data_IF_348828148138
#
_entry.id   IF_348828148138
#
_cell.length_a   1.000
_cell.length_b   1.000
_cell.length_c   1.000
_cell.angle_alpha   90.00
_cell.angle_beta   90.00
_cell.angle_gamma   90.00
#
_symmetry.space_group_name_H-M   'P 1'
#
loop_
_entity.id
_entity.type
_entity.pdbx_description
1 polymer ?
#
# COMPACT_ATOMS: atom_id res chain seq x y z
N UNK A 1 -7.94 -21.39 4.15
CA UNK A 1 -6.77 -20.17 3.52
C UNK A 1 -5.85 -20.03 2.10
N UNK A 2 -5.84 -18.96 1.76
CA UNK A 2 -4.49 -19.02 0.97
C UNK A 2 -3.08 -18.63 0.56
N UNK A 3 -1.97 -19.72 -0.20
CA UNK A 3 -0.98 -19.75 -0.30
C UNK A 3 -0.35 -19.40 -1.41
N UNK A 4 0.46 -18.90 -1.77
CA UNK A 4 0.74 -19.24 -3.36
C UNK A 4 2.75 -19.25 -3.45
N UNK A 5 2.73 -20.59 -4.53
CA UNK A 5 4.04 -20.36 -4.31
C UNK A 5 4.47 -20.13 -5.91
N UNK A 6 5.37 -20.11 -6.49
CA UNK A 6 6.05 -20.14 -7.94
C UNK A 6 5.16 -20.49 -8.99
N UNK A 7 4.32 -21.42 -8.88
CA UNK A 7 3.69 -21.83 -9.50
C UNK A 7 2.17 -21.34 -9.73
N UNK A 8 1.71 -20.64 -9.02
CA UNK A 8 0.73 -19.98 -8.36
C UNK A 8 -0.23 -19.80 -6.87
N UNK A 9 -1.26 -19.46 -7.10
CA UNK A 9 -2.20 -19.11 -5.67
C UNK A 9 -2.51 -20.96 -5.66
N UNK A 10 -3.19 -21.38 -4.46
CA UNK A 10 -3.58 -22.13 -4.15
C UNK A 10 -4.41 -22.17 -2.62
N UNK A 11 -5.42 -23.05 -2.67
CA UNK A 11 -5.94 -23.51 -1.30
C UNK A 11 -4.99 -24.11 -0.40
N UNK A 12 -4.83 -23.73 1.18
CA UNK A 12 -4.40 -24.63 2.16
C UNK A 12 -5.91 -24.72 3.64
N UNK A 13 -5.43 -25.89 3.62
CA UNK A 13 -5.93 -26.22 4.64
C UNK A 13 -5.38 -25.69 5.85
N UNK A 14 -6.35 -25.61 7.39
CA UNK A 14 -5.33 -24.53 9.33
C UNK A 14 -4.42 -25.63 8.74
N UNK A 15 -3.58 -26.62 8.81
CA UNK A 15 -2.37 -27.31 8.79
C UNK A 15 -1.28 -27.02 7.96
N UNK A 16 -1.88 -26.17 6.50
CA UNK A 16 -0.97 -25.28 5.63
C UNK A 16 -1.16 -26.29 4.83
N UNK A 17 -1.89 -27.26 4.31
CA UNK A 17 -1.54 -28.38 2.99
C UNK A 17 -2.45 -28.21 2.11
N UNK A 18 -1.81 -28.39 0.80
CA UNK A 18 -2.35 -28.15 -0.01
C UNK A 18 -3.54 -29.03 -0.45
N UNK A 19 -4.64 -28.49 -0.46
CA UNK A 19 -6.10 -29.04 -0.75
C UNK A 19 -6.45 -29.08 -1.80
N UNK A 20 -5.80 -28.38 -3.10
CA UNK A 20 -6.10 -28.48 -4.18
C UNK A 20 -5.72 -29.47 -5.01
N UNK A 21 -4.92 -30.54 -4.66
CA UNK A 21 -4.28 -31.49 -5.72
C UNK A 21 -3.04 -30.75 -6.51
N UNK A 22 -2.27 -29.96 -6.17
CA UNK A 22 -1.41 -29.12 -7.56
C UNK A 22 -2.04 -28.61 -8.27
N UNK A 23 -3.52 -28.09 -7.75
CA UNK A 23 -3.79 -26.72 -8.89
C UNK A 23 -3.29 -25.64 -8.33
N UNK A 24 -3.09 -24.64 -9.60
CA UNK A 24 -3.23 -23.60 -9.47
C UNK A 24 -3.65 -22.71 -10.07
N UNK A 25 -3.82 -21.74 -9.72
CA UNK A 25 -4.45 -20.18 -10.22
C UNK A 25 -3.48 -19.11 -10.07
N UNK A 26 -3.83 -18.27 -10.93
CA UNK A 26 -3.07 -16.78 -11.08
C UNK A 26 -3.86 -15.67 -9.83
N UNK A 27 -5.04 -16.22 -9.48
CA UNK A 27 -5.72 -15.27 -8.50
C UNK A 27 -6.45 -16.27 -7.71
N UNK A 28 -7.11 -16.03 -6.25
CA UNK A 28 -8.11 -16.57 -6.03
C UNK A 28 -8.77 -15.99 -4.49
N UNK A 29 -10.07 -15.61 -4.52
CA UNK A 29 -11.02 -15.75 -3.44
C UNK A 29 -10.79 -16.65 -2.62
N UNK A 30 -11.41 -16.10 -1.31
CA UNK A 30 -12.01 -17.19 -0.31
C UNK A 30 -13.25 -18.50 -0.91
N UNK A 31 -13.25 -19.22 0.19
CA UNK A 31 -14.40 -19.97 -0.44
C UNK A 31 -15.75 -19.16 0.63
N UNK A 32 -16.31 -18.62 0.10
CA UNK A 32 -17.93 -18.38 0.50
C UNK A 32 -18.69 -19.13 0.51
N UNK A 33 -19.80 -19.41 1.27
CA UNK A 33 -20.78 -20.20 1.00
C UNK A 33 -20.25 -21.64 0.12
N UNK A 34 -19.16 -22.01 0.01
CA UNK A 34 -19.01 -23.22 -0.58
C UNK A 34 -18.28 -22.89 -1.76
N UNK A 35 -18.23 -21.47 -1.78
CA UNK A 35 -17.64 -21.30 -3.76
C UNK A 35 -16.47 -20.69 -3.39
N UNK A 36 -15.96 -20.14 -4.61
CA UNK A 36 -14.95 -19.62 -4.41
C UNK A 36 -14.21 -19.17 -6.10
N UNK A 37 -14.29 -17.70 -6.34
CA UNK A 37 -14.28 -17.05 -7.42
C UNK A 37 -12.51 -17.34 -7.74
N UNK A 38 -11.74 -17.75 -8.92
CA UNK A 38 -10.94 -18.38 -9.07
C UNK A 38 -10.32 -17.63 -10.73
N UNK A 39 -9.25 -17.21 -11.14
CA UNK A 39 -8.52 -17.14 -12.43
C UNK A 39 -7.98 -18.25 -12.28
N UNK A 40 -7.92 -19.09 -13.98
CA UNK A 40 -7.38 -20.06 -14.39
C UNK A 40 -5.43 -19.27 -15.44
N UNK A 41 -4.49 -19.66 -15.15
CA UNK A 41 -3.42 -19.32 -15.25
C UNK A 41 -3.03 -19.82 -16.82
N UNK A 42 -3.76 -20.46 -17.77
CA UNK A 42 -3.62 -20.56 -19.06
C UNK A 42 -4.14 -19.54 -20.35
N UNK A 43 -5.69 -19.17 -19.47
CA UNK A 43 -6.41 -18.46 -20.59
C UNK A 43 -6.64 -17.05 -19.85
N UNK A 44 -6.65 -16.79 -18.56
CA UNK A 44 -7.27 -15.57 -17.61
C UNK A 44 -8.28 -15.60 -16.89
N UNK A 45 -9.05 -16.54 -17.51
CA UNK A 45 -11.16 -16.77 -17.54
C UNK A 45 -10.91 -17.21 -15.87
N UNK A 46 -11.90 -16.53 -15.79
CA UNK A 46 -12.53 -16.91 -14.19
C UNK A 46 -13.84 -17.51 -14.23
N UNK A 47 -13.50 -18.33 -13.09
CA UNK A 47 -14.00 -19.49 -12.71
C UNK A 47 -15.04 -19.21 -11.14
N UNK A 48 -15.79 -19.55 -11.34
CA UNK A 48 -16.57 -20.21 -9.96
C UNK A 48 -15.95 -21.62 -9.43
N UNK A 49 -15.47 -22.21 -8.50
CA UNK A 49 -15.24 -23.70 -8.11
C UNK A 49 -16.01 -23.92 -6.47
N UNK A 50 -16.38 -24.91 -6.46
CA UNK A 50 -16.67 -25.47 -5.01
C UNK A 50 -15.55 -26.17 -4.78
N UNK A 51 -15.49 -26.02 -3.10
CA UNK A 51 -14.52 -26.99 -2.19
C UNK A 51 -13.82 -28.15 -2.49
N UNK A 52 -14.70 -29.10 -3.63
CA UNK A 52 -13.87 -29.90 -4.35
C UNK A 52 -13.00 -29.59 -5.57
N UNK A 53 -13.08 -27.91 -6.13
CA UNK A 53 -12.21 -27.96 -6.46
C UNK A 53 -13.03 -27.92 -8.10
N UNK A 54 -14.25 -28.59 -8.18
CA UNK A 54 -15.42 -28.99 -9.25
C UNK A 54 -15.94 -27.36 -9.72
N UNK A 55 -15.47 -26.77 -11.42
CA UNK A 55 -16.28 -25.86 -11.99
C UNK A 55 -17.60 -25.71 -11.89
N UNK A 56 -18.21 -24.49 -11.06
CA UNK A 56 -19.60 -24.38 -11.13
C UNK A 56 -20.14 -23.70 -12.38
N UNK A 57 -19.23 -22.12 -12.69
CA UNK A 57 -19.38 -21.44 -13.82
C UNK A 57 -18.20 -21.09 -14.49
N UNK A 58 -18.08 -21.18 -15.81
CA UNK A 58 -17.13 -19.99 -16.10
C UNK A 58 -17.60 -18.71 -16.62
N UNK A 59 -16.74 -17.86 -16.35
CA UNK A 59 -16.97 -16.31 -16.45
C UNK A 59 -16.65 -16.25 -17.82
N UNK A 60 -17.11 -15.54 -18.56
CA UNK A 60 -16.17 -15.37 -20.08
C UNK A 60 -15.66 -14.10 -20.03
N UNK A 61 -14.45 -13.88 -20.24
CA UNK A 61 -13.84 -12.29 -20.21
C UNK A 61 -13.89 -11.76 -21.22
N UNK A 62 -14.74 -10.94 -20.92
CA UNK A 62 -15.55 -9.81 -22.20
C UNK A 62 -14.33 -9.32 -22.21
N UNK A 63 -14.13 -8.86 -23.75
CA UNK A 63 -12.66 -8.09 -24.30
C UNK A 63 -12.83 -6.57 -23.47
N UNK A 64 -14.03 -6.11 -23.02
CA UNK A 64 -14.31 -4.72 -21.85
C UNK A 64 -13.78 -4.85 -20.51
N UNK A 65 -13.41 -6.60 -19.71
CA UNK A 65 -12.96 -6.30 -18.69
C UNK A 65 -11.73 -6.12 -18.63
N UNK A 66 -10.73 -6.42 -19.27
CA UNK A 66 -9.25 -6.75 -20.05
C UNK A 66 -8.87 -4.81 -19.84
N UNK A 67 -9.78 -4.82 -21.16
CA UNK A 67 -9.56 -3.10 -21.70
C UNK A 67 -9.82 -2.23 -20.02
N UNK A 68 -11.08 -2.54 -19.26
CA UNK A 68 -11.32 -1.85 -17.70
C UNK A 68 -10.23 -1.99 -17.36
N UNK A 69 -9.68 -3.11 -16.97
CA UNK A 69 -8.89 -3.30 -15.48
C UNK A 69 -6.79 -2.43 -16.27
N UNK A 70 -6.84 -2.88 -17.97
CA UNK A 70 -5.80 -1.88 -18.03
C UNK A 70 -6.00 -0.30 -17.93
N UNK A 71 -6.91 0.31 -18.43
CA UNK A 71 -7.80 1.56 -17.70
C UNK A 71 -7.73 1.66 -16.66
N UNK A 72 -7.98 0.85 -15.46
CA UNK A 72 -7.66 1.28 -13.68
C UNK A 72 -6.33 1.37 -13.23
N UNK A 73 -5.56 0.30 -14.08
CA UNK A 73 -4.48 0.17 -13.56
C UNK A 73 -3.33 1.45 -14.13
N UNK A 74 -3.74 1.34 -15.64
CA UNK A 74 -3.16 3.35 -16.34
C UNK A 74 -3.36 4.34 -15.27
N UNK A 75 -4.41 4.28 -13.80
CA UNK A 75 -4.70 5.52 -13.71
C UNK A 75 -4.70 5.30 -12.22
N UNK A 76 -4.35 4.07 -11.63
CA UNK A 76 -3.82 4.01 -10.01
C UNK A 76 -2.93 4.51 -9.41
N UNK A 77 -2.23 5.61 -10.09
CA UNK A 77 -1.08 5.98 -10.00
C UNK A 77 -1.46 7.36 -9.31
N UNK A 78 -2.60 8.13 -9.96
CA UNK A 78 -3.03 9.28 -9.47
C UNK A 78 -3.72 9.88 -8.18
N UNK A 79 -4.18 8.90 -7.27
CA UNK A 79 -4.28 9.00 -6.44
C UNK A 79 -3.11 9.38 -5.07
N UNK A 80 -2.44 8.38 -5.50
CA UNK A 80 -0.76 8.96 -4.42
C UNK A 80 -0.31 9.78 -4.55
N UNK A 81 -0.03 10.64 -6.20
CA UNK A 81 0.30 11.59 -5.99
C UNK A 81 -0.75 12.80 -5.31
N UNK A 82 -1.83 12.93 -6.24
CA UNK A 82 -2.65 13.36 -5.17
C UNK A 82 -2.95 14.01 -3.99
N UNK A 83 -2.58 12.80 -2.99
CA UNK A 83 -2.01 12.74 -1.68
C UNK A 83 -0.66 13.52 -1.05
N UNK A 84 -0.04 13.48 -2.08
CA UNK A 84 1.37 13.32 -2.09
C UNK A 84 1.39 14.81 -1.94
N UNK A 85 1.01 15.70 -3.24
CA UNK A 85 1.44 16.75 -3.50
C UNK A 85 0.07 17.41 -2.28
N UNK A 86 -0.94 17.05 -1.69
CA UNK A 86 -1.91 17.87 -1.08
C UNK A 86 -1.52 17.34 0.23
N UNK A 87 -0.62 16.60 0.62
CA UNK A 87 0.35 16.47 1.92
C UNK A 87 1.40 17.78 2.26
N UNK A 88 2.23 17.87 1.04
CA UNK A 88 2.50 19.35 0.62
C UNK A 88 2.21 20.30 0.77
N UNK A 89 1.29 20.72 0.39
CA UNK A 89 -0.03 22.35 0.57
C UNK A 89 -0.91 22.13 1.85
N UNK A 90 -0.59 21.21 2.64
CA UNK A 90 -1.77 21.15 3.71
C UNK A 90 -2.79 21.77 4.23
N UNK A 91 -1.78 22.71 4.94
CA UNK A 91 -1.89 24.17 5.58
C UNK A 91 -3.26 25.21 4.34
N UNK A 92 -2.74 25.29 3.00
CA UNK A 92 -3.15 25.71 2.21
C UNK A 92 -4.73 25.47 1.11
N UNK A 93 -5.03 23.91 1.86
CA UNK A 93 -6.08 23.46 1.36
C UNK A 93 -7.38 23.89 1.58
N UNK A 94 -7.74 24.09 3.55
CA UNK A 94 -8.66 24.48 3.46
C UNK A 94 -9.52 26.20 3.62
N UNK A 95 -8.57 26.82 2.77
CA UNK A 95 -9.10 27.88 2.03
C UNK A 95 -9.58 27.90 0.85
N UNK A 96 -10.54 28.22 0.64
CA UNK A 96 -11.10 28.65 -0.62
C UNK A 96 -10.82 29.92 -1.10
N UNK A 97 -9.99 30.48 -2.21
CA UNK A 97 -9.66 31.48 -2.58
C UNK A 97 -10.32 31.79 -4.37
N UNK A 98 -11.59 32.52 -4.07
CA UNK A 98 -12.40 32.82 -5.19
C UNK A 98 -11.57 34.23 -6.35
N UNK A 99 -9.83 34.54 -6.08
CA UNK A 99 -10.05 36.16 -6.75
C UNK A 99 -8.79 35.85 -7.14
N UNK A 100 -7.97 34.46 -6.89
CA UNK A 100 -6.66 34.28 -7.62
C UNK A 100 -6.88 33.82 -9.09
N UNK A 101 -6.18 34.43 -9.95
CA UNK A 101 -6.12 33.49 -11.48
C UNK A 101 -4.88 32.86 -11.66
N UNK A 102 -3.59 32.71 -10.62
CA UNK A 102 -2.55 32.25 -10.64
C UNK A 102 -2.34 30.52 -10.92
N UNK A 103 -1.64 30.05 -11.36
CA UNK A 103 -1.06 28.71 -11.54
C UNK A 103 -1.14 28.02 -10.25
N UNK A 104 -1.14 28.53 -9.05
CA UNK A 104 -0.96 27.88 -7.61
C UNK A 104 -2.19 27.95 -7.46
N UNK A 105 -3.41 28.86 -7.29
CA UNK A 105 -4.78 28.94 -6.99
C UNK A 105 -5.62 27.65 -7.82
N UNK A 106 -4.91 27.53 -9.45
CA UNK A 106 -5.80 26.51 -9.91
C UNK A 106 -5.27 25.10 -9.33
N UNK A 107 -3.73 24.78 -9.35
CA UNK A 107 -3.43 23.38 -8.84
C UNK A 107 -3.90 23.28 -7.31
N UNK A 108 -4.06 24.25 -6.43
CA UNK A 108 -4.91 24.21 -4.88
C UNK A 108 -6.58 24.00 -5.43
N UNK A 109 -7.14 24.16 -6.27
CA UNK A 109 -8.45 23.94 -6.23
C UNK A 109 -8.54 22.67 -6.74
N UNK A 110 -7.46 22.35 -7.68
CA UNK A 110 -7.73 20.56 -8.36
C UNK A 110 -7.44 19.88 -7.56
N UNK A 111 -6.60 20.09 -6.32
CA UNK A 111 -6.11 19.36 -5.19
C UNK A 111 -7.01 18.94 -4.25
N UNK A 112 -7.78 20.32 -3.92
CA UNK A 112 -9.00 20.42 -2.90
C UNK A 112 -10.05 19.56 -3.79
N UNK A 113 -10.51 19.76 -4.88
CA UNK A 113 -11.78 18.85 -5.90
C UNK A 113 -11.11 16.91 -5.33
N UNK A 114 -10.20 17.38 -5.57
CA UNK A 114 -9.25 15.65 -5.90
C UNK A 114 -9.69 14.95 -4.30
N UNK A 115 -9.13 15.59 -3.06
CA UNK A 115 -9.12 15.55 -1.96
C UNK A 115 -10.56 15.44 -1.35
N UNK A 116 -10.84 15.76 -2.12
CA UNK A 116 -12.86 15.81 -1.82
C UNK A 116 -13.50 14.14 -2.18
N UNK A 117 -13.28 14.28 -3.25
CA UNK A 117 -13.21 12.51 -4.25
C UNK A 117 -12.85 11.54 -3.20
N UNK A 118 -11.38 11.39 -2.94
CA UNK A 118 -10.53 10.55 -1.94
C UNK A 118 -11.66 10.60 -0.65
N UNK A 119 -12.26 11.42 -0.36
CA UNK A 119 -13.17 11.82 0.73
C UNK A 119 -12.49 12.04 2.22
N UNK A 120 -11.21 13.02 2.15
CA UNK A 120 -10.48 13.55 2.81
C UNK A 120 -10.62 15.12 3.18
N UNK A 121 -11.82 15.83 2.26
CA UNK A 121 -12.35 16.68 2.40
C UNK A 121 -13.07 16.86 2.21
N UNK A 122 -13.97 17.75 2.87
CA UNK A 122 -15.95 18.00 2.55
C UNK A 122 -16.27 19.59 2.31
N UNK A 123 -16.77 19.89 1.12
CA UNK A 123 -17.10 20.86 0.84
C UNK A 123 -18.38 21.63 1.73
N UNK A 124 -18.29 22.76 2.75
CA UNK A 124 -19.40 22.73 3.64
C UNK A 124 -20.57 23.41 2.66
N UNK A 125 -21.67 23.09 3.46
CA UNK A 125 -23.37 23.42 2.88
C UNK A 125 -23.20 24.77 1.75
N UNK A 126 -22.20 26.23 2.70
CA UNK A 126 -21.67 27.13 1.95
C UNK A 126 -21.26 27.48 0.88
N UNK A 127 -20.44 26.40 0.68
CA UNK A 127 -19.53 26.29 -1.05
C UNK A 127 -18.63 27.13 -0.22
N UNK A 128 -17.98 27.82 0.63
CA UNK A 128 -17.02 28.54 0.71
C UNK A 128 -15.79 28.33 1.56
N UNK A 129 -15.64 26.93 2.25
CA UNK A 129 -14.87 26.33 3.10
C UNK A 129 -15.10 24.59 2.91
N UNK A 130 -13.64 24.15 3.21
CA UNK A 130 -13.94 23.18 3.37
C UNK A 130 -13.12 22.64 4.51
N UNK A 131 -13.77 21.53 5.04
CA UNK A 131 -13.40 20.47 6.19
C UNK A 131 -12.78 19.56 6.13
N UNK A 132 -12.15 19.44 7.02
CA UNK A 132 -11.21 18.08 7.28
C UNK A 132 -12.42 16.62 7.40
N UNK A 133 -12.58 15.63 6.56
CA UNK A 133 -13.27 14.47 7.14
C UNK A 133 -12.36 13.80 8.23
N UNK A 134 -13.24 12.73 8.99
CA UNK A 134 -12.89 11.67 9.56
C UNK A 134 -11.48 10.85 8.81
N UNK A 135 -11.62 10.72 7.52
CA UNK A 135 -10.56 9.76 7.51
C UNK A 135 -9.34 11.14 6.86
N UNK A 136 -9.49 11.85 6.19
CA UNK A 136 -8.96 13.46 6.10
C UNK A 136 -7.99 13.68 7.93
N UNK A 137 -8.65 13.64 8.62
CA UNK A 137 -8.07 13.65 9.94
C UNK A 137 -6.91 12.80 10.04
N UNK A 138 -6.76 11.99 9.80
CA UNK A 138 -5.62 10.46 10.05
C UNK A 138 -4.16 11.41 9.36
N UNK A 139 -4.64 11.98 7.75
CA UNK A 139 -3.86 12.61 7.17
C UNK A 139 -3.27 14.09 7.63
N UNK A 140 -4.42 14.92 8.46
CA UNK A 140 -4.38 16.21 9.13
C UNK A 140 -3.19 16.45 10.05
N UNK A 141 -3.83 15.34 11.54
CA UNK A 141 -2.95 15.19 12.04
C UNK A 141 -1.34 15.00 11.89
N UNK A 142 -0.72 16.28 13.64
CA UNK A 142 0.80 16.16 13.06
C UNK A 142 1.32 15.14 13.44
N UNK A 143 0.58 14.44 14.71
CA UNK A 143 1.17 12.97 15.46
C UNK A 143 0.50 11.41 14.75
N UNK A 144 -0.03 11.81 13.73
CA UNK A 144 -1.14 10.52 12.67
C UNK A 144 0.14 9.15 12.33
N UNK A 145 0.61 8.69 13.16
CA UNK A 145 0.95 7.59 12.45
C UNK A 145 1.09 7.09 11.18
N UNK A 146 -0.41 7.62 10.77
CA UNK A 146 -0.89 7.43 9.20
C UNK A 146 -0.87 8.40 8.37
N UNK A 147 -0.28 9.53 8.75
CA UNK A 147 0.27 10.68 8.07
C UNK A 147 1.52 10.24 7.93
N UNK A 148 2.71 9.84 8.98
CA UNK A 148 4.05 9.54 8.96
C UNK A 148 4.25 8.26 7.97
N UNK A 149 3.41 7.22 7.75
CA UNK A 149 3.91 6.41 6.97
C UNK A 149 3.05 6.63 5.42
N UNK A 150 2.10 7.70 5.44
CA UNK A 150 2.01 8.46 3.74
C UNK A 150 3.11 9.41 3.23
N UNK A 151 3.50 10.13 4.26
CA UNK A 151 4.97 11.11 3.85
C UNK A 151 5.88 9.73 4.18
N UNK A 152 6.52 8.71 4.35
CA UNK A 152 7.61 8.35 4.50
C UNK A 152 7.98 7.43 2.89
N UNK A 153 6.26 6.73 2.92
CA UNK A 153 6.18 5.88 1.38
C UNK A 153 6.16 6.99 0.13
N UNK A 154 5.80 8.00 -0.05
CA UNK A 154 5.48 9.02 -1.11
C UNK A 154 6.45 10.27 -0.89
N UNK A 155 7.58 9.46 -0.40
CA UNK A 155 8.97 10.47 -0.64
C UNK A 155 9.35 10.36 -2.09
N UNK A 156 10.15 11.38 -2.64
CA UNK A 156 10.02 11.24 -4.39
C UNK A 156 11.37 10.23 -4.62
N UNK A 157 12.43 10.18 -3.68
CA UNK A 157 13.18 8.72 -3.73
C UNK A 157 12.63 7.36 -3.72
N UNK A 158 11.50 7.46 -3.43
CA UNK A 158 11.04 6.17 -3.55
C UNK A 158 9.95 6.15 -4.72
N UNK A 159 9.45 7.01 -5.43
CA UNK A 159 9.08 7.39 -6.49
C UNK A 159 9.84 7.42 -7.43
N UNK A 160 11.42 8.01 -7.72
CA UNK A 160 11.79 8.25 -8.67
C UNK A 160 12.43 7.07 -8.79
N UNK A 161 12.79 6.01 -8.22
CA UNK A 161 13.28 4.79 -8.44
C UNK A 161 13.18 3.56 -9.54
N UNK A 162 11.29 4.35 -9.52
CA UNK A 162 10.57 3.50 -10.78
C UNK A 162 10.27 4.10 -11.73
N UNK A 163 10.76 5.65 -12.01
CA UNK A 163 10.76 6.40 -13.20
C UNK A 163 12.08 5.88 -13.95
N UNK A 164 12.21 5.62 -14.94
CA UNK A 164 13.29 5.35 -16.13
C UNK A 164 14.15 6.52 -15.88
N UNK A 165 14.92 6.21 -15.35
CA UNK A 165 16.02 7.14 -16.08
C UNK A 165 16.01 6.29 -17.44
N UNK A 166 15.78 7.80 -18.18
CA UNK A 166 15.74 7.73 -19.79
C UNK A 166 17.13 6.79 -20.92
N UNK A 167 18.05 6.38 -19.72
CA UNK A 167 19.39 5.82 -20.70
C UNK A 167 18.93 3.94 -20.87
N UNK A 168 18.04 3.75 -20.83
CA UNK A 168 17.73 1.94 -20.90
C UNK A 168 18.98 1.66 -22.49
N UNK A 169 19.58 1.86 -22.89
CA UNK A 169 20.42 1.97 -23.75
C UNK A 169 22.04 2.07 -23.44
N UNK A 170 22.44 3.03 -22.57
CA UNK A 170 23.79 3.12 -21.84
C UNK A 170 24.36 2.62 -20.58
N UNK A 171 23.51 1.29 -20.32
CA UNK A 171 23.89 1.05 -18.67
C UNK A 171 25.37 0.19 -18.69
N UNK A 172 26.48 0.55 -19.42
CA UNK A 172 27.80 0.47 -19.14
C UNK A 172 27.72 0.80 -17.21
N UNK A 173 27.64 -0.28 -16.70
CA UNK A 173 28.17 -0.05 -15.16
C UNK A 173 28.28 1.41 -14.28
N UNK A 174 26.68 2.17 -14.20
CA UNK A 174 26.90 2.77 -13.28
C UNK A 174 25.65 1.85 -12.28
N UNK A 175 24.95 0.95 -12.16
CA UNK A 175 24.37 0.65 -11.16
C UNK A 175 24.86 2.14 -9.72
N UNK A 176 24.53 2.92 -9.84
CA UNK A 176 23.89 3.43 -8.28
C UNK A 176 23.53 3.06 -7.26
N UNK A 177 23.97 1.77 -6.51
CA UNK A 177 23.57 1.81 -5.75
C UNK A 177 22.82 2.53 -4.78
N UNK A 178 21.83 3.69 -4.79
CA UNK A 178 21.49 4.20 -4.11
C UNK A 178 21.36 3.57 -2.78
N UNK A 179 22.35 4.28 -1.90
CA UNK A 179 22.30 3.57 -0.07
C UNK A 179 21.24 4.60 0.64
N UNK A 180 20.13 4.33 0.35
CA UNK A 180 19.29 4.66 1.09
C UNK A 180 19.63 5.02 2.22
N UNK A 181 20.27 4.14 3.42
CA UNK A 181 20.68 4.34 4.51
C UNK A 181 21.31 5.60 4.93
N UNK A 182 22.24 6.15 3.71
CA UNK A 182 23.04 7.35 4.00
C UNK A 182 22.53 8.19 3.64
N UNK A 183 21.33 8.11 2.97
CA UNK A 183 20.48 9.21 2.38
C UNK A 183 19.67 9.21 3.27
N UNK A 184 18.97 8.41 4.32
CA UNK A 184 18.29 9.22 5.24
C UNK A 184 18.83 9.77 6.67
N UNK A 185 20.35 9.18 6.83
CA UNK A 185 21.18 9.43 8.04
C UNK A 185 21.76 10.97 7.50
N UNK A 186 21.57 11.53 6.34
CA UNK A 186 21.73 13.03 6.14
C UNK A 186 21.03 14.08 6.79
N UNK A 187 20.20 13.38 7.06
CA UNK A 187 18.50 14.07 7.30
C UNK A 187 17.79 14.08 8.82
N UNK A 188 18.29 14.49 9.82
CA UNK A 188 17.81 14.23 11.59
C UNK A 188 16.53 13.99 11.46
N UNK A 189 15.49 14.82 10.70
CA UNK A 189 13.85 14.69 10.11
C UNK A 189 13.98 13.70 9.50
N UNK A 190 14.66 13.34 8.62
CA UNK A 190 13.79 11.81 7.99
C UNK A 190 14.55 10.70 8.40
N UNK A 191 15.45 10.51 9.73
CA UNK A 191 15.71 9.30 10.27
C UNK A 191 14.61 9.27 11.38
N UNK A 192 14.43 10.76 11.87
CA UNK A 192 12.81 10.35 13.29
C UNK A 192 11.94 9.92 12.11
N UNK A 193 11.58 10.12 11.30
CA UNK A 193 10.28 9.66 10.71
C UNK A 193 10.26 8.42 10.07
N UNK A 194 11.39 8.03 9.16
CA UNK A 194 12.08 6.48 9.52
C UNK A 194 11.84 5.88 10.37
N UNK A 195 11.95 6.00 11.38
CA UNK A 195 12.15 5.25 12.79
C UNK A 195 10.78 5.23 13.45
N UNK A 196 9.97 6.78 13.52
CA UNK A 196 8.77 6.30 13.61
C UNK A 196 7.97 5.32 12.84
N UNK A 197 8.06 5.44 11.56
CA UNK A 197 7.40 4.72 10.42
C UNK A 197 7.65 3.20 10.87
N UNK A 198 9.08 2.81 10.90
CA UNK A 198 9.48 1.39 10.53
C UNK A 198 9.06 1.03 12.42
N UNK A 199 9.10 1.83 13.43
CA UNK A 199 8.50 1.46 14.84
C UNK A 199 6.80 1.21 14.61
N UNK A 200 5.60 1.80 14.07
CA UNK A 200 5.14 1.49 13.94
C UNK A 200 4.39 0.68 13.22
N UNK A 201 5.17 -0.30 12.48
CA UNK A 201 4.94 -1.77 11.81
C UNK A 201 5.26 -2.56 12.94
N UNK A 202 6.39 -2.65 13.31
CA UNK A 202 6.80 -3.71 14.20
C UNK A 202 6.03 -3.55 15.46
N UNK A 203 5.32 -2.55 15.97
CA UNK A 203 4.58 -2.29 17.18
C UNK A 203 3.46 -3.51 16.78
N UNK A 204 3.09 -3.19 15.37
CA UNK A 204 1.59 -3.71 14.99
C UNK A 204 2.01 -5.55 14.97
N UNK A 205 3.00 -5.65 13.98
CA UNK A 205 3.47 -6.92 13.72
C UNK A 205 4.21 -8.14 14.89
N UNK A 206 4.76 -7.09 15.93
CA UNK A 206 4.96 -8.29 17.13
C UNK A 206 3.89 -8.02 18.13
N UNK A 207 2.84 -7.64 18.04
CA UNK A 207 2.07 -7.34 18.85
C UNK A 207 1.47 -8.52 19.36
N UNK A 208 1.39 -8.93 20.42
CA UNK A 208 1.23 -10.65 20.94
C UNK A 208 2.16 -11.58 20.67
N UNK A 209 3.76 -11.38 20.18
CA UNK A 209 4.45 -12.04 19.66
C UNK A 209 4.66 -13.21 20.80
N UNK A 210 4.74 -13.02 22.06
CA UNK A 210 5.23 -13.48 23.06
C UNK A 210 4.20 -15.11 23.22
N UNK A 211 3.12 -14.85 22.67
CA UNK A 211 2.38 -15.95 22.75
C UNK A 211 2.28 -17.03 21.65
N UNK A 212 3.12 -16.78 20.42
CA UNK A 212 3.83 -17.71 19.78
C UNK A 212 5.18 -17.80 19.62
N UNK A 213 5.98 -17.21 20.30
CA UNK A 213 7.26 -17.37 21.03
C UNK A 213 7.59 -18.73 21.78
N UNK A 214 8.55 -19.77 21.40
CA UNK A 214 8.86 -20.97 21.42
C UNK A 214 8.78 -20.43 23.33
N UNK A 215 8.39 -21.47 24.07
CA UNK A 215 8.63 -21.09 25.80
C UNK A 215 10.17 -21.31 26.27
N UNK A 216 10.95 -22.19 25.60
CA UNK A 216 12.40 -22.40 25.98
C UNK A 216 12.79 -21.00 25.57
N UNK A 217 12.49 -19.97 24.70
CA UNK A 217 13.16 -18.64 24.63
C UNK A 217 13.08 -18.15 26.00
N UNK A 218 11.76 -18.01 26.38
CA UNK A 218 11.62 -16.98 27.93
C UNK A 218 12.25 -18.37 29.43
N UNK A 219 13.27 -18.69 28.65
CA UNK A 219 14.33 -19.73 29.78
C UNK A 219 15.77 -19.41 29.57
N UNK A 220 16.20 -18.76 28.38
CA UNK A 220 17.52 -18.02 27.98
C UNK A 220 17.60 -17.38 29.07
N UNK A 221 19.27 -17.40 29.01
CA UNK A 221 19.51 -16.49 30.21
C UNK A 221 19.59 -15.02 29.51
N UNK A 222 19.91 -14.96 28.12
CA UNK A 222 20.51 -14.04 27.41
C UNK A 222 19.74 -14.29 26.13
N UNK A 223 18.75 -12.72 25.58
CA UNK A 223 18.18 -12.61 24.15
C UNK A 223 18.71 -11.44 23.62
N UNK A 224 19.66 -11.62 21.89
CA UNK A 224 19.77 -10.19 21.65
C UNK A 224 19.24 -10.21 20.21
N UNK A 225 18.61 -9.19 20.26
CA UNK A 225 17.92 -8.53 19.29
C UNK A 225 18.87 -8.18 18.21
N UNK A 226 19.28 -8.52 17.19
CA UNK A 226 20.18 -8.18 15.83
C UNK A 226 19.43 -6.84 14.86
N UNK A 227 20.00 -5.76 14.93
CA UNK A 227 19.41 -5.22 13.62
C UNK A 227 17.95 -5.12 14.01
N UNK A 228 17.50 -4.84 15.33
CA UNK A 228 16.27 -4.95 16.15
C UNK A 228 15.52 -3.38 16.16
N UNK A 229 16.73 -2.58 15.59
CA UNK A 229 15.92 -1.58 15.50
C UNK A 229 15.36 -0.27 16.69
N UNK A 230 14.70 0.06 17.45
CA UNK A 230 14.43 0.82 18.36
C UNK A 230 13.83 -0.39 19.26
N UNK A 231 14.16 -1.79 19.65
CA UNK A 231 13.58 -2.66 20.14
C UNK A 231 12.34 -3.12 20.21
N UNK A 232 11.48 -2.83 18.99
CA UNK A 232 9.71 -3.20 19.09
C UNK A 232 9.57 -4.46 19.63
N UNK A 233 9.94 -5.47 19.26
CA UNK A 233 10.72 -7.27 19.67
C UNK A 233 10.78 -7.08 21.00
N UNK A 234 11.71 -6.32 21.63
CA UNK A 234 11.94 -6.68 23.03
C UNK A 234 11.60 -6.10 24.12
N UNK A 235 10.74 -5.05 23.33
CA UNK A 235 9.94 -4.41 24.95
C UNK A 235 8.82 -5.14 25.21
#
# INVERSE_FOLDING_TARGET
ARARDENGWFFIDRAGVDIGEGRRYRQIENFYNGQALVQLLHDSSRCIIDEQHRILARLDNCQDENRTDIEYISKSYWPSFALKIGLDQKTNLLQVDHQSNDDKSKLREQIQHVWTELGFLKLSSDKKTFTVTDRGRLLFDRNSITRDRACYWLRDQHISAWLPTFDFQNQSSSNSNIDVFSDIAKTPDLVALTQRVLNSYADQDWHGITSALPKALFRASSIVDLGGGVGALLR
#
